data_IF_026383765897
#
_entry.id   IF_026383765897
#
_cell.length_a   1.000
_cell.length_b   1.000
_cell.length_c   1.000
_cell.angle_alpha   90.00
_cell.angle_beta   90.00
_cell.angle_gamma   90.00
#
_symmetry.space_group_name_H-M   'P 1'
#
loop_
_entity.id
_entity.type
_entity.pdbx_description
1 polymer ?
#
# COMPACT_ATOMS: atom_id res chain seq x y z
N UNK A 1 19.69 -50.83 -15.97
CA UNK A 1 20.45 -49.87 -14.38
C UNK A 1 20.54 -48.67 -14.82
N UNK A 2 21.48 -48.35 -15.50
CA UNK A 2 21.62 -46.82 -16.08
C UNK A 2 20.31 -45.86 -16.47
N UNK A 3 19.64 -46.40 -17.65
CA UNK A 3 18.64 -45.72 -17.68
C UNK A 3 17.71 -45.74 -17.28
N UNK A 4 17.31 -46.21 -16.32
CA UNK A 4 16.29 -46.05 -14.90
C UNK A 4 16.43 -45.10 -14.19
N UNK A 5 17.85 -45.13 -13.93
CA UNK A 5 18.71 -44.01 -13.24
C UNK A 5 18.88 -42.70 -13.72
N UNK A 6 18.68 -42.55 -14.53
CA UNK A 6 18.43 -41.16 -15.15
C UNK A 6 16.99 -40.43 -15.41
N UNK A 7 15.93 -41.53 -15.66
CA UNK A 7 14.61 -41.12 -15.57
C UNK A 7 14.23 -40.86 -14.15
N UNK A 8 14.80 -41.45 -12.95
CA UNK A 8 14.47 -41.22 -11.89
C UNK A 8 14.99 -40.25 -11.23
N UNK A 9 16.39 -39.55 -12.09
CA UNK A 9 16.89 -38.27 -11.01
C UNK A 9 15.84 -36.79 -11.90
N UNK A 10 15.68 -37.36 -13.19
CA UNK A 10 14.49 -36.34 -14.12
C UNK A 10 13.42 -36.37 -13.40
N UNK A 11 12.36 -37.22 -12.90
CA UNK A 11 11.36 -37.19 -11.77
C UNK A 11 11.38 -36.33 -10.64
N UNK A 12 12.49 -36.59 -9.97
CA UNK A 12 13.32 -35.88 -8.86
C UNK A 12 13.39 -34.20 -8.89
N UNK A 13 14.38 -34.33 -10.25
CA UNK A 13 14.58 -32.45 -10.88
C UNK A 13 13.18 -31.71 -10.88
N UNK A 14 11.93 -32.93 -12.00
CA UNK A 14 10.87 -32.24 -12.29
C UNK A 14 10.16 -31.82 -11.21
N UNK A 15 10.43 -32.72 -9.80
CA UNK A 15 9.17 -32.53 -8.88
C UNK A 15 10.10 -31.48 -7.71
N UNK A 16 11.19 -31.60 -7.51
CA UNK A 16 11.66 -30.23 -7.32
C UNK A 16 11.58 -28.78 -7.89
N UNK A 17 11.60 -28.48 -9.25
CA UNK A 17 11.14 -27.64 -9.95
C UNK A 17 9.79 -27.33 -10.04
N UNK A 18 8.85 -28.14 -9.83
CA UNK A 18 7.34 -27.76 -9.20
C UNK A 18 7.15 -27.45 -8.37
N UNK A 19 7.90 -28.35 -6.98
CA UNK A 19 7.85 -27.49 -5.97
C UNK A 19 8.25 -26.23 -5.42
N UNK A 20 9.56 -26.06 -6.37
CA UNK A 20 10.36 -24.86 -6.24
C UNK A 20 9.71 -23.49 -6.67
N UNK A 21 8.78 -23.80 -7.98
CA UNK A 21 8.06 -23.21 -8.77
C UNK A 21 6.60 -22.87 -8.28
N UNK A 22 6.50 -23.86 -7.07
CA UNK A 22 5.12 -23.65 -6.06
C UNK A 22 5.46 -23.15 -4.63
N UNK A 23 6.53 -22.61 -4.78
CA UNK A 23 6.08 -21.54 -3.25
C UNK A 23 5.53 -20.51 -3.93
N UNK A 24 4.70 -19.67 -2.92
CA UNK A 24 3.90 -18.94 -3.54
C UNK A 24 4.84 -17.72 -3.97
N UNK A 25 4.91 -17.13 -4.88
CA UNK A 25 5.15 -16.21 -5.22
C UNK A 25 5.70 -14.63 -4.11
N UNK A 26 6.83 -14.29 -3.07
CA UNK A 26 6.48 -13.84 -2.36
C UNK A 26 6.89 -12.21 -3.34
N UNK A 27 6.10 -11.48 -2.42
CA UNK A 27 5.90 -10.14 -2.75
C UNK A 27 5.87 -9.39 -1.86
N UNK A 28 6.72 -8.02 -2.13
CA UNK A 28 6.50 -6.66 -1.27
C UNK A 28 7.54 -6.83 -0.27
N UNK A 29 8.89 -7.52 -0.48
CA UNK A 29 10.01 -7.70 0.45
C UNK A 29 10.83 -6.44 0.37
N UNK A 30 11.04 -5.92 -0.47
CA UNK A 30 11.81 -4.49 -1.14
C UNK A 30 11.36 -3.62 -2.22
N UNK A 31 11.35 -2.77 -2.26
CA UNK A 31 11.12 -1.57 -3.19
C UNK A 31 10.77 -2.30 -4.44
N UNK A 32 11.76 -2.97 -5.42
CA UNK A 32 11.58 -3.52 -6.27
C UNK A 32 10.92 -4.33 -6.48
N UNK A 33 10.75 -5.37 -5.46
CA UNK A 33 9.27 -6.45 -6.09
C UNK A 33 8.15 -5.40 -5.67
N UNK A 34 8.06 -4.51 -4.82
CA UNK A 34 6.74 -3.62 -4.51
C UNK A 34 6.46 -3.18 -5.72
N UNK A 35 7.21 -2.53 -6.90
CA UNK A 35 7.31 -1.81 -7.94
C UNK A 35 6.55 -2.79 -9.31
N UNK A 36 7.53 -4.07 -8.84
CA UNK A 36 6.52 -5.02 -10.09
C UNK A 36 5.69 -5.77 -9.57
N UNK A 37 5.48 -5.77 -8.37
CA UNK A 37 3.80 -6.14 -8.20
C UNK A 37 2.77 -5.49 -8.74
N UNK A 38 3.05 -3.54 -8.59
CA UNK A 38 2.09 -3.17 -8.94
C UNK A 38 1.80 -2.62 -10.41
N UNK A 39 3.24 -2.86 -11.20
CA UNK A 39 3.17 -3.08 -12.59
C UNK A 39 2.68 -4.26 -13.03
N UNK A 40 3.01 -5.56 -12.47
CA UNK A 40 2.24 -6.87 -13.09
C UNK A 40 0.53 -6.62 -12.90
N UNK A 41 0.19 -6.18 -11.81
CA UNK A 41 -1.27 -6.11 -10.83
C UNK A 41 -2.03 -5.01 -11.80
N UNK A 42 -1.25 -3.34 -11.83
CA UNK A 42 -2.47 -2.56 -12.75
C UNK A 42 -2.50 -2.54 -14.30
N UNK A 43 -1.27 -3.16 -14.66
CA UNK A 43 -0.86 -3.24 -15.88
C UNK A 43 -0.06 -1.52 -16.79
N UNK A 44 0.24 -1.19 -15.47
CA UNK A 44 0.91 0.57 -15.62
C UNK A 44 2.48 -0.76 -15.67
N UNK A 45 2.72 0.97 -17.04
CA UNK A 45 4.16 0.18 -17.39
C UNK A 45 4.90 1.71 -18.10
N UNK A 46 4.55 2.39 -17.04
CA UNK A 46 5.67 3.84 -16.93
C UNK A 46 6.06 3.95 -15.33
N UNK A 47 7.13 4.81 -15.19
CA UNK A 47 7.86 4.44 -14.25
C UNK A 47 7.21 4.98 -12.78
N UNK A 48 7.33 3.83 -11.78
CA UNK A 48 6.59 3.73 -10.46
C UNK A 48 7.84 4.35 -9.33
N UNK A 49 7.24 5.38 -8.59
CA UNK A 49 8.23 5.80 -7.14
C UNK A 49 6.73 5.14 -6.07
N UNK A 50 7.88 4.51 -5.40
CA UNK A 50 7.05 4.11 -4.09
C UNK A 50 7.87 4.98 -2.98
N UNK A 51 7.16 5.87 -2.57
CA UNK A 51 7.61 6.99 -1.68
C UNK A 51 7.21 6.79 0.19
N UNK A 52 6.72 5.57 0.20
CA UNK A 52 6.26 5.95 1.99
C UNK A 52 6.35 3.92 1.61
N UNK A 53 6.55 3.33 2.68
CA UNK A 53 6.12 2.37 3.45
C UNK A 53 6.15 1.86 4.67
N UNK A 54 4.67 1.56 4.87
CA UNK A 54 4.37 0.97 6.56
C UNK A 54 3.91 0.06 6.95
N UNK A 55 4.45 -0.71 7.99
CA UNK A 55 4.71 -1.84 8.26
C UNK A 55 3.38 -2.31 9.35
N UNK A 56 3.01 -2.94 9.44
CA UNK A 56 1.83 -2.75 10.53
C UNK A 56 1.97 -4.71 10.74
N UNK A 57 1.17 -5.02 12.37
CA UNK A 57 2.05 -6.84 12.54
C UNK A 57 1.68 -7.76 11.79
N UNK A 58 0.52 -7.41 10.81
CA UNK A 58 0.04 -8.57 9.72
C UNK A 58 0.02 -8.07 8.15
N UNK A 59 0.41 -6.77 8.28
CA UNK A 59 0.43 -6.07 6.64
C UNK A 59 1.79 -4.93 6.73
N UNK A 60 1.79 -4.97 5.27
CA UNK A 60 2.94 -3.88 4.72
C UNK A 60 2.27 -2.94 3.95
N UNK A 61 1.95 -1.58 3.88
CA UNK A 61 1.58 -0.73 3.19
C UNK A 61 2.32 0.40 2.22
N UNK A 62 2.13 0.20 1.16
CA UNK A 62 3.26 1.01 0.29
C UNK A 62 2.06 1.95 -0.71
N UNK A 63 3.05 3.28 -0.12
CA UNK A 63 2.28 4.81 -1.37
C UNK A 63 3.22 4.63 -2.27
N UNK A 64 2.88 4.71 -3.71
CA UNK A 64 3.17 5.23 -4.69
C UNK A 64 2.79 6.04 -5.97
N UNK A 65 3.18 7.02 -6.65
CA UNK A 65 3.19 7.27 -7.87
C UNK A 65 3.47 6.99 -9.06
N UNK A 66 2.67 7.00 -9.88
CA UNK A 66 3.04 6.48 -11.77
C UNK A 66 2.96 8.00 -12.46
N UNK A 67 4.62 7.84 -12.63
CA UNK A 67 5.52 9.06 -13.63
C UNK A 67 5.54 10.07 -13.12
N UNK A 68 5.85 11.39 -13.71
CA UNK A 68 6.70 12.20 -13.06
C UNK A 68 5.58 13.31 -12.66
N UNK A 69 5.64 13.83 -11.02
CA UNK A 69 4.52 14.44 -9.75
C UNK A 69 3.69 15.12 -10.55
N UNK A 70 3.30 16.26 -12.00
CA UNK A 70 2.57 16.97 -12.05
C UNK A 70 1.27 16.38 -12.46
N UNK A 71 1.02 15.43 -13.24
CA UNK A 71 0.12 14.61 -13.68
C UNK A 71 -0.64 13.38 -13.19
N UNK A 72 0.01 12.79 -12.72
CA UNK A 72 -0.13 11.05 -11.94
C UNK A 72 -0.92 10.62 -11.28
N UNK A 73 -0.83 9.33 -11.54
CA UNK A 73 -2.19 8.59 -10.52
C UNK A 73 -1.24 8.18 -9.55
N UNK A 74 -1.61 8.95 -8.24
CA UNK A 74 -0.99 8.41 -6.93
C UNK A 74 -2.14 6.86 -6.41
N UNK A 75 -1.72 5.91 -5.29
CA UNK A 75 -1.81 5.32 -5.00
C UNK A 75 -1.31 4.09 -3.70
N UNK A 76 -1.94 3.22 -3.45
CA UNK A 76 -1.34 2.54 -2.60
C UNK A 76 -1.71 0.68 -2.62
N UNK A 77 -0.72 0.02 -2.27
CA UNK A 77 -0.74 -1.22 -2.50
C UNK A 77 -0.64 -1.87 -1.17
N UNK A 78 -1.27 -3.11 -0.63
CA UNK A 78 -1.31 -3.81 0.38
C UNK A 78 -0.78 -5.49 0.70
N UNK A 79 0.06 -5.63 0.98
CA UNK A 79 0.40 -6.82 0.82
C UNK A 79 -0.10 -7.49 2.69
N UNK A 80 -0.26 -8.86 2.79
CA UNK A 80 -0.30 -9.39 3.77
C UNK A 80 0.08 -10.56 3.91
N UNK A 81 1.45 -10.48 5.80
CA UNK A 81 2.27 -11.12 6.05
C UNK A 81 1.87 -12.28 6.14
N UNK A 82 2.60 -13.17 5.66
CA UNK A 82 2.32 -15.02 5.87
C UNK A 82 3.34 -15.56 6.94
N UNK A 83 4.59 -14.63 6.80
CA UNK A 83 5.54 -15.50 7.37
C UNK A 83 6.45 -14.21 8.04
N UNK A 84 7.22 -14.36 8.78
CA UNK A 84 8.47 -13.29 9.24
C UNK A 84 9.02 -12.99 7.55
N UNK A 85 8.87 -11.55 7.09
CA UNK A 85 9.96 -10.86 6.18
C UNK A 85 9.31 -11.32 4.35
N UNK A 86 8.09 -12.64 4.62
CA UNK A 86 7.13 -12.71 3.63
C UNK A 86 6.07 -12.35 3.16
N UNK A 87 5.88 -11.43 2.18
CA UNK A 87 4.52 -10.57 1.85
C UNK A 87 3.47 -11.48 0.57
N UNK A 88 2.28 -11.69 1.04
CA UNK A 88 1.25 -12.07 -0.51
C UNK A 88 0.69 -10.94 -0.45
N UNK A 89 0.47 -10.62 -1.75
CA UNK A 89 -0.58 -9.35 -2.72
C UNK A 89 -1.63 -9.50 -1.78
N UNK A 90 -2.26 -8.49 -1.47
CA UNK A 90 -3.46 -8.67 -1.11
C UNK A 90 -4.67 -7.77 -2.12
N UNK A 91 -4.42 -6.34 -2.49
CA UNK A 91 -5.06 -5.26 -2.89
C UNK A 91 -4.23 -4.42 -3.14
N UNK A 92 -4.85 -3.32 -4.64
CA UNK A 92 -4.17 -2.47 -5.05
C UNK A 92 -5.13 -1.37 -5.25
N UNK A 93 -5.23 -0.05 -4.82
CA UNK A 93 -6.03 0.69 -5.08
C UNK A 93 -5.15 1.99 -6.30
N UNK A 94 -5.61 2.91 -7.26
CA UNK A 94 -5.05 3.42 -7.59
C UNK A 94 -5.98 4.84 -7.69
N UNK A 95 -6.26 6.14 -7.46
CA UNK A 95 -6.95 7.06 -7.40
C UNK A 95 -7.13 7.26 -9.02
N UNK A 96 -8.02 8.04 -9.71
CA UNK A 96 -8.03 8.39 -10.76
C UNK A 96 -7.75 9.59 -11.04
N UNK A 97 -7.80 10.65 -9.79
CA UNK A 97 -7.66 12.07 -10.08
C UNK A 97 -8.20 12.48 -8.94
N UNK A 98 -7.45 13.22 -7.91
CA UNK A 98 -7.94 13.98 -7.14
C UNK A 98 -7.27 15.57 -7.34
N UNK A 99 -7.88 16.40 -7.40
CA UNK A 99 -7.51 17.87 -8.10
C UNK A 99 -6.90 18.51 -7.54
N UNK A 100 -6.91 18.53 -5.79
CA UNK A 100 -6.08 18.74 -4.88
C UNK A 100 -4.98 17.80 -4.16
N UNK A 101 -4.74 16.67 -5.20
CA UNK A 101 -3.57 16.02 -4.88
C UNK A 101 -3.98 15.52 -3.37
N UNK A 102 -4.87 15.52 -2.98
CA UNK A 102 -4.94 14.39 -1.89
C UNK A 102 -6.06 13.54 -1.94
N UNK A 103 -6.39 12.40 -1.06
CA UNK A 103 -7.31 11.20 -1.75
C UNK A 103 -7.31 10.62 -0.09
N UNK A 104 -8.79 10.62 0.04
CA UNK A 104 -8.68 9.62 1.46
C UNK A 104 -9.81 8.36 1.10
N UNK A 105 -9.03 7.29 1.48
CA UNK A 105 -9.81 5.54 1.31
C UNK A 105 -10.08 5.31 2.76
N UNK A 106 -10.95 4.36 2.53
CA UNK A 106 -11.40 3.71 3.85
C UNK A 106 -10.60 2.44 3.32
N UNK A 107 -9.76 1.43 4.57
CA UNK A 107 -9.11 0.35 4.67
C UNK A 107 -9.31 -0.65 5.60
N UNK A 108 -9.88 -1.98 5.17
CA UNK A 108 -10.30 -3.20 6.47
C UNK A 108 -9.65 -4.11 6.18
N UNK A 109 -8.71 -3.70 7.39
CA UNK A 109 -7.65 -5.03 8.14
C UNK A 109 -7.51 -5.48 8.90
N UNK A 110 -8.86 -6.53 8.71
CA UNK A 110 -9.10 -7.90 9.79
C UNK A 110 -10.56 -7.16 10.51
N UNK A 111 -10.31 -7.06 11.63
CA UNK A 111 -11.06 -6.70 12.79
C UNK A 111 -10.47 -5.12 12.77
N UNK A 112 -9.66 -4.67 12.31
CA UNK A 112 -9.13 -3.23 12.61
C UNK A 112 -9.55 -1.90 11.54
N UNK A 113 -10.36 -1.20 11.07
CA UNK A 113 -10.62 0.10 10.47
C UNK A 113 -9.28 1.14 10.22
N UNK A 114 -9.04 1.16 9.43
CA UNK A 114 -8.44 2.45 9.13
C UNK A 114 -8.83 3.26 7.64
N UNK A 115 -8.57 4.66 8.30
CA UNK A 115 -8.73 5.38 7.15
C UNK A 115 -7.00 6.14 6.76
N UNK A 116 -7.33 5.83 5.27
CA UNK A 116 -5.57 6.07 4.80
C UNK A 116 -5.72 7.15 4.03
N UNK A 117 -4.83 8.28 3.96
CA UNK A 117 -4.59 9.25 3.25
C UNK A 117 -3.91 9.43 2.55
N UNK A 118 -3.67 9.58 1.22
CA UNK A 118 -2.35 9.65 0.11
C UNK A 118 -2.35 10.78 -0.54
N UNK A 119 -1.08 11.81 -0.30
CA UNK A 119 -1.09 13.15 -0.76
C UNK A 119 -0.03 12.89 -1.73
N UNK A 120 0.19 13.79 -2.56
CA UNK A 120 1.29 14.33 -3.43
C UNK A 120 0.72 16.11 -3.44
N UNK A 121 0.37 16.59 -2.86
CA UNK A 121 0.79 18.39 -2.88
C UNK A 121 1.46 18.42 -1.59
N UNK A 122 2.66 19.28 -2.33
CA UNK A 122 3.50 19.85 -1.79
C UNK A 122 2.95 21.20 -0.63
N UNK A 123 2.08 21.69 0.03
CA UNK A 123 1.12 22.25 0.29
C UNK A 123 0.76 21.56 1.92
N UNK A 124 0.72 20.34 1.65
CA UNK A 124 -0.10 19.22 2.76
C UNK A 124 0.79 19.56 3.60
N UNK A 125 0.76 19.76 4.71
CA UNK A 125 1.31 19.89 5.79
C UNK A 125 0.77 19.17 7.03
N UNK A 126 -0.76 19.24 7.03
CA UNK A 126 -1.76 18.71 8.33
C UNK A 126 -2.70 18.26 8.25
N UNK A 127 -3.42 17.15 8.81
CA UNK A 127 -4.63 16.25 8.80
C UNK A 127 -5.09 16.83 9.69
N UNK A 128 -6.67 17.32 10.27
CA UNK A 128 -8.05 17.23 11.08
C UNK A 128 -8.77 16.64 10.76
N UNK A 129 -8.88 15.13 11.94
CA UNK A 129 -9.77 14.63 11.72
C UNK A 129 -11.06 14.99 12.99
N UNK A 130 -11.62 15.20 12.51
CA UNK A 130 -13.18 15.17 13.33
C UNK A 130 -14.23 14.01 13.43
N UNK A 131 -14.09 13.38 14.67
CA UNK A 131 -14.81 12.03 15.08
C UNK A 131 -16.16 12.77 15.59
N UNK A 132 -17.32 12.32 14.93
CA UNK A 132 -18.52 12.90 16.32
C UNK A 132 -18.36 12.10 17.38
N UNK A 133 -18.68 12.69 18.15
CA UNK A 133 -18.84 12.45 19.46
C UNK A 133 -17.82 11.44 20.31
N UNK A 134 -16.95 11.41 19.75
CA UNK A 134 -15.46 11.30 19.95
C UNK A 134 -13.97 12.06 20.33
N UNK A 135 -13.99 13.24 19.79
CA UNK A 135 -13.23 14.35 19.71
C UNK A 135 -12.43 14.86 18.14
N UNK A 136 -11.56 15.35 18.58
CA UNK A 136 -10.50 15.81 17.20
C UNK A 136 -8.78 15.42 16.82
N UNK A 137 -8.88 14.44 16.07
CA UNK A 137 -7.16 14.12 15.69
C UNK A 137 -6.65 15.08 15.16
N UNK A 138 -5.26 15.54 15.15
CA UNK A 138 -4.36 16.70 14.45
C UNK A 138 -3.28 15.38 14.24
N UNK A 139 -3.07 14.85 12.88
CA UNK A 139 -1.85 14.35 12.33
C UNK A 139 -0.95 15.30 11.45
N UNK A 140 0.20 15.49 11.80
CA UNK A 140 1.22 16.64 10.92
C UNK A 140 1.91 15.35 10.08
N UNK A 141 1.76 15.79 9.19
CA UNK A 141 2.86 15.41 7.88
C UNK A 141 4.52 15.88 7.53
N UNK A 142 5.40 14.61 7.64
CA UNK A 142 6.52 14.72 8.01
C UNK A 142 7.73 14.77 6.42
N UNK A 143 6.80 14.49 5.02
CA UNK A 143 7.76 14.57 3.78
C UNK A 143 6.20 14.81 2.76
N UNK A 144 6.28 15.31 1.74
CA UNK A 144 5.66 14.93 0.39
C UNK A 144 6.45 14.49 -0.61
N UNK A 145 5.94 13.28 -1.54
CA UNK A 145 4.63 12.56 -1.12
C UNK A 145 4.30 12.10 -0.18
N UNK A 146 3.39 11.31 0.96
CA UNK A 146 2.99 11.15 1.68
C UNK A 146 1.75 9.92 1.94
N UNK A 147 1.89 8.99 2.39
CA UNK A 147 0.86 8.01 3.06
C UNK A 147 0.89 8.22 4.77
N UNK A 148 -0.73 8.43 4.95
CA UNK A 148 -1.00 8.75 6.46
C UNK A 148 -1.81 7.41 6.58
N UNK A 149 -2.09 6.23 8.16
CA UNK A 149 -2.56 5.63 8.05
C UNK A 149 -3.19 6.22 9.90
N UNK A 150 -4.67 6.22 9.68
CA UNK A 150 -4.90 6.83 11.19
C UNK A 150 -6.64 5.14 11.47
N UNK A 151 -5.76 4.78 12.44
CA UNK A 151 -6.90 3.86 12.90
C UNK A 151 -8.20 4.67 13.12
N UNK A 152 -9.67 3.33 12.63
CA UNK A 152 -11.18 4.37 13.34
C UNK A 152 -11.41 4.10 14.45
N UNK A 153 -12.30 4.85 14.77
CA UNK A 153 -13.03 4.11 16.33
C UNK A 153 -13.75 2.81 16.01
N UNK A 154 -13.80 2.15 17.12
CA UNK A 154 -14.57 0.78 17.28
C UNK A 154 -15.95 1.17 16.93
N UNK A 155 -16.43 2.11 17.29
CA UNK A 155 -18.03 2.48 17.40
C UNK A 155 -18.59 2.54 15.71
N UNK A 156 -19.06 1.14 15.46
CA UNK A 156 -19.88 1.59 13.86
C UNK A 156 -20.57 2.70 14.01
N UNK A 157 -20.46 3.05 12.66
CA UNK A 157 -21.61 4.24 12.28
C UNK A 157 -21.12 6.11 12.95
N UNK A 158 -20.09 6.29 13.16
CA UNK A 158 -19.34 7.69 13.59
C UNK A 158 -19.15 8.27 12.20
N UNK A 159 -19.86 9.91 12.25
CA UNK A 159 -19.41 10.11 10.87
C UNK A 159 -18.16 11.08 11.53
N UNK A 160 -17.19 10.98 10.30
CA UNK A 160 -15.95 11.37 10.61
C UNK A 160 -15.91 12.60 8.92
N UNK A 161 -15.22 13.85 9.60
CA UNK A 161 -15.22 14.79 8.31
C UNK A 161 -13.09 14.86 8.60
N UNK A 162 -12.78 15.03 7.57
CA UNK A 162 -11.48 15.78 6.87
C UNK A 162 -11.30 16.47 6.66
N UNK A 163 -9.91 17.36 6.94
CA UNK A 163 -9.70 18.87 6.94
C UNK A 163 -8.16 18.71 6.25
N UNK A 164 -7.65 19.39 5.89
CA UNK A 164 -6.06 19.67 5.16
C UNK A 164 -5.60 20.65 5.06
N UNK A 165 -4.57 21.09 5.92
CA UNK A 165 -4.05 22.19 6.15
C UNK A 165 -2.54 22.68 5.60
N UNK A 166 -1.96 23.19 5.15
CA UNK A 166 -0.55 23.80 5.16
C UNK A 166 0.19 24.16 6.55
N UNK A 167 1.38 24.50 6.54
CA UNK A 167 2.48 24.72 7.62
C UNK A 167 1.51 25.86 8.51
N UNK A 168 1.29 26.63 7.45
CA UNK A 168 0.39 28.03 8.01
C UNK A 168 -0.89 27.51 8.81
N UNK A 169 -1.82 26.51 8.69
CA UNK A 169 -3.14 26.61 8.87
C UNK A 169 -4.28 26.98 8.16
N UNK A 170 -3.49 27.35 6.73
CA UNK A 170 -4.52 27.23 5.47
C UNK A 170 -4.99 25.86 5.18
N UNK A 171 -6.76 25.61 4.88
CA UNK A 171 -7.33 24.98 4.23
C UNK A 171 -6.47 24.82 2.61
N UNK A 172 -6.08 23.77 1.97
CA UNK A 172 -5.73 23.09 0.57
C UNK A 172 -6.42 22.21 -0.14
N UNK A 173 -7.10 21.96 0.45
CA UNK A 173 -8.73 20.95 -0.46
C UNK A 173 -9.81 22.03 -0.78
#
# INVERSE_FOLDING_TARGET
>A
KKIIIIIIIFLVFAWLYGWLSNRNKYFGNDVEDIKNTIMVKTGIKSNITVFDITDMDYYRIAGFINGDYDNDKMGYVVFKKEYPDNYIFEYIHVTDQSGDGIEVDFLNLGENNYSIVIANNTEFAQIKRVIAGVGTDIVKISHNPSLTLMQEPIHRNTSIAYYFYDEDGNEVE
#
